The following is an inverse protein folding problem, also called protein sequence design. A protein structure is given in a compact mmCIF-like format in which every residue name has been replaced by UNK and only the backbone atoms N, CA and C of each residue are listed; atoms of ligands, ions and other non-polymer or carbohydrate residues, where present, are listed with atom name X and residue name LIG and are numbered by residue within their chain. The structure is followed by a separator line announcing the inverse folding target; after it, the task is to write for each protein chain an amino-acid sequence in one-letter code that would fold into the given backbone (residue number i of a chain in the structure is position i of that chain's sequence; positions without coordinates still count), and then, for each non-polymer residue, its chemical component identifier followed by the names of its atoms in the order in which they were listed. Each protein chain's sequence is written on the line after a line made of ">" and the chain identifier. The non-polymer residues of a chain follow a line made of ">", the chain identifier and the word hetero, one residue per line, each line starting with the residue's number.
data_IF_075976505961
#
_entry.id   IF_075976505961
#
_cell.length_a   1.000
_cell.length_b   1.000
_cell.length_c   1.000
_cell.angle_alpha   90.00
_cell.angle_beta   90.00
_cell.angle_gamma   90.00
#
_symmetry.space_group_name_H-M   'P 1'
#
loop_
_entity.id
_entity.type
_entity.pdbx_description
1 polymer ?
#
# COMPACT_ATOMS: atom_id res chain seq x y z
N UNK A 1 17.09 -6.35 12.30
CA UNK A 1 15.45 -5.75 11.76
C UNK A 1 15.61 -4.15 11.96
N UNK A 2 15.35 -3.77 10.58
CA UNK A 2 14.78 -2.20 10.45
C UNK A 2 13.77 -1.45 11.09
N UNK A 3 14.02 -0.36 11.91
CA UNK A 3 12.83 0.72 11.91
C UNK A 3 12.92 2.02 12.19
N UNK A 4 12.01 2.41 11.86
CA UNK A 4 11.55 3.55 11.08
C UNK A 4 11.54 4.99 12.43
N UNK A 5 12.36 5.52 12.43
CA UNK A 5 12.27 6.15 14.08
C UNK A 5 11.84 7.65 13.75
N UNK A 6 12.05 8.44 12.70
CA UNK A 6 11.74 9.42 12.19
C UNK A 6 11.74 10.07 10.56
N UNK A 7 11.48 10.87 9.81
CA UNK A 7 11.22 10.94 8.38
C UNK A 7 10.65 12.51 7.82
N UNK A 8 11.68 13.42 6.87
CA UNK A 8 10.67 14.72 6.25
C UNK A 8 10.41 14.01 4.72
N UNK A 9 9.73 14.58 4.03
CA UNK A 9 9.56 14.50 2.86
C UNK A 9 9.88 16.07 2.03
N UNK A 10 11.12 15.70 0.85
CA UNK A 10 11.10 17.10 0.73
C UNK A 10 11.60 16.89 -0.52
N UNK A 11 11.26 18.50 -1.07
CA UNK A 11 11.16 18.26 -2.50
C UNK A 11 12.60 18.43 -3.55
N UNK A 12 13.73 18.43 -3.09
CA UNK A 12 15.45 18.26 -3.24
C UNK A 12 15.67 17.24 -2.51
N UNK A 13 15.65 15.73 -2.71
CA UNK A 13 16.06 14.71 -1.32
C UNK A 13 17.92 14.97 -1.94
N UNK A 14 18.14 14.87 -3.15
CA UNK A 14 19.99 14.97 -3.35
C UNK A 14 20.71 16.08 -2.55
N UNK A 15 20.10 17.20 -2.32
CA UNK A 15 20.60 18.37 -1.97
C UNK A 15 20.29 18.36 0.09
N UNK A 16 19.16 17.58 0.87
CA UNK A 16 19.11 17.21 1.57
C UNK A 16 19.75 16.03 2.36
N UNK A 17 19.82 15.18 1.63
CA UNK A 17 20.74 13.96 1.69
C UNK A 17 22.33 14.49 1.98
N UNK A 18 22.64 14.77 1.06
CA UNK A 18 24.31 15.44 0.82
C UNK A 18 24.13 16.60 2.15
N UNK A 19 23.43 17.21 2.44
CA UNK A 19 23.61 18.08 3.71
C UNK A 19 24.11 17.36 4.90
N UNK A 20 22.65 16.57 5.33
CA UNK A 20 22.75 15.21 6.08
C UNK A 20 24.05 14.56 6.20
N UNK A 21 25.00 13.98 5.29
CA UNK A 21 25.89 12.93 5.09
C UNK A 21 26.98 13.77 5.54
N UNK A 22 26.76 15.23 5.17
CA UNK A 22 28.26 16.38 5.65
C UNK A 22 28.33 16.61 6.99
N UNK A 23 26.74 16.51 7.37
CA UNK A 23 26.69 17.64 8.99
C UNK A 23 26.95 15.96 9.75
N UNK A 24 26.75 15.01 9.47
CA UNK A 24 26.93 13.60 10.39
C UNK A 24 28.32 12.55 9.89
N UNK A 25 29.28 13.28 8.65
CA UNK A 25 30.44 12.81 8.31
C UNK A 25 31.49 11.71 9.32
N UNK A 26 31.45 12.95 10.71
CA UNK A 26 32.11 12.28 12.14
C UNK A 26 31.25 11.55 12.37
N UNK A 27 30.07 10.57 12.44
CA UNK A 27 29.58 9.79 12.89
C UNK A 27 29.56 8.31 11.92
N UNK A 28 29.81 8.59 10.44
CA UNK A 28 29.96 7.53 9.97
C UNK A 28 30.63 6.04 10.19
N UNK A 29 29.72 5.13 10.53
CA UNK A 29 30.38 3.89 10.64
C UNK A 29 31.08 3.25 9.50
N UNK A 30 32.79 3.56 9.97
CA UNK A 30 33.89 2.99 9.06
C UNK A 30 33.78 1.51 9.41
N UNK A 31 33.24 0.83 10.07
CA UNK A 31 33.39 -0.97 10.67
C UNK A 31 33.13 -1.39 9.28
N UNK A 32 32.35 -0.95 9.01
CA UNK A 32 31.48 -1.56 7.37
C UNK A 32 32.11 -1.43 6.33
N UNK A 33 32.91 -1.89 5.78
CA UNK A 33 33.48 -1.70 4.73
C UNK A 33 32.56 -1.66 3.17
N UNK A 34 32.22 -0.42 2.64
CA UNK A 34 30.95 0.15 1.29
C UNK A 34 29.67 0.37 1.88
N UNK A 35 29.49 0.62 3.38
CA UNK A 35 28.51 1.41 3.77
C UNK A 35 28.72 2.68 3.84
N UNK A 36 28.29 3.45 3.05
CA UNK A 36 28.41 4.82 3.20
C UNK A 36 27.02 5.56 4.34
N UNK A 37 25.92 4.87 4.15
CA UNK A 37 24.69 5.24 4.80
C UNK A 37 24.58 5.02 6.20
N UNK A 38 25.44 4.58 6.98
CA UNK A 38 25.25 3.91 8.16
C UNK A 38 26.04 5.28 9.28
N UNK A 39 25.56 5.41 10.11
CA UNK A 39 26.21 6.64 11.03
C UNK A 39 25.79 6.22 12.86
N UNK A 40 26.36 6.20 13.25
CA UNK A 40 26.10 6.28 15.13
C UNK A 40 25.70 7.61 15.72
N UNK A 41 24.51 7.52 15.24
CA UNK A 41 23.52 8.68 15.77
C UNK A 41 22.26 8.33 16.70
N UNK A 42 22.13 9.19 17.89
CA UNK A 42 21.18 8.67 18.35
C UNK A 42 19.45 9.43 17.47
N UNK A 43 18.34 8.62 17.89
CA UNK A 43 17.11 8.98 17.53
C UNK A 43 16.60 10.81 17.38
N UNK A 44 17.07 11.13 18.59
CA UNK A 44 17.21 12.46 18.87
C UNK A 44 17.84 13.40 17.86
N UNK A 45 19.39 13.29 18.02
CA UNK A 45 20.10 13.93 16.72
C UNK A 45 19.77 14.18 15.69
N UNK A 46 19.09 12.78 14.62
CA UNK A 46 18.79 12.50 13.51
C UNK A 46 17.67 13.49 13.67
N UNK A 47 16.36 12.92 14.54
CA UNK A 47 15.08 13.88 14.63
C UNK A 47 15.59 15.64 14.26
N UNK A 48 16.55 15.95 15.71
CA UNK A 48 17.16 17.76 15.42
C UNK A 48 17.26 17.93 14.26
N UNK A 49 18.24 17.07 13.53
CA UNK A 49 18.50 17.35 12.09
C UNK A 49 17.87 17.42 10.79
N UNK A 50 16.68 16.48 11.19
CA UNK A 50 15.72 16.70 10.38
C UNK A 50 14.49 17.74 10.45
N UNK A 51 14.56 18.47 11.70
CA UNK A 51 14.09 19.83 12.29
C UNK A 51 14.52 20.94 11.75
N UNK A 52 15.94 20.51 11.64
CA UNK A 52 16.81 22.09 11.55
C UNK A 52 16.97 22.44 9.82
N UNK A 53 16.39 21.65 9.13
CA UNK A 53 16.27 21.21 7.66
C UNK A 53 15.59 23.05 6.99
N UNK A 54 16.04 23.22 5.96
CA UNK A 54 15.19 24.50 5.30
C UNK A 54 13.95 24.49 5.16
N UNK A 55 13.03 24.84 5.54
CA UNK A 55 11.58 25.50 5.82
C UNK A 55 11.21 25.09 4.37
N UNK A 56 12.10 25.60 3.21
CA UNK A 56 12.27 25.69 1.64
C UNK A 56 11.90 24.04 1.21
N UNK A 57 12.47 23.41 1.49
CA UNK A 57 12.37 21.95 0.91
C UNK A 57 12.36 21.04 1.72
N UNK A 58 11.10 21.60 3.06
CA UNK A 58 10.19 20.63 3.46
C UNK A 58 8.82 20.39 2.52
N UNK A 59 8.28 19.60 2.16
CA UNK A 59 6.95 19.94 1.31
C UNK A 59 5.92 19.20 3.12
N UNK A 60 5.08 20.15 3.60
CA UNK A 60 4.25 20.51 4.40
C UNK A 60 3.12 19.88 4.33
N UNK A 61 2.77 19.31 2.98
CA UNK A 61 1.59 18.63 2.49
C UNK A 61 2.07 17.55 1.73
N UNK A 62 2.87 16.52 1.94
CA UNK A 62 2.98 14.87 1.57
C UNK A 62 2.13 15.06 0.17
N UNK A 63 2.09 14.73 -1.40
CA UNK A 63 1.37 14.05 -1.97
C UNK A 63 0.63 12.99 -1.38
N UNK A 64 0.76 12.08 -0.90
CA UNK A 64 0.27 11.23 -0.03
C UNK A 64 -1.14 11.39 0.92
N UNK A 65 -0.64 12.69 1.74
CA UNK A 65 -1.50 13.01 2.57
C UNK A 65 -2.69 14.01 2.05
N UNK A 66 -2.77 14.30 0.50
CA UNK A 66 -3.54 14.68 -0.58
C UNK A 66 -4.33 13.43 -0.83
N UNK A 67 -3.64 12.31 -0.82
CA UNK A 67 -4.95 11.63 -1.47
C UNK A 67 -5.80 10.62 0.06
N UNK A 68 -5.31 10.71 0.94
CA UNK A 68 -6.14 10.81 2.41
C UNK A 68 -7.05 11.62 2.77
N UNK A 69 -7.16 12.80 1.82
CA UNK A 69 -7.84 13.74 2.00
C UNK A 69 -9.43 13.50 1.01
N UNK A 70 -9.19 12.41 0.18
CA UNK A 70 -10.28 11.60 -0.63
C UNK A 70 -11.22 11.01 0.30
N UNK A 71 -12.10 11.24 0.81
CA UNK A 71 -12.89 10.26 1.50
C UNK A 71 -13.54 9.55 0.76
N UNK A 72 -13.92 8.74 -0.25
CA UNK A 72 -14.28 7.66 -0.84
C UNK A 72 -12.86 6.82 -1.15
N UNK A 73 -11.81 7.49 -1.21
CA UNK A 73 -10.52 6.37 -1.01
C UNK A 73 -10.57 5.71 -0.27
N UNK A 74 -10.36 6.90 0.99
CA UNK A 74 -10.20 6.14 2.58
C UNK A 74 -10.92 5.56 3.06
N UNK A 75 -12.72 5.61 2.81
CA UNK A 75 -13.80 4.41 3.33
C UNK A 75 -13.37 3.34 2.41
N UNK A 76 -12.93 3.04 0.95
CA UNK A 76 -12.64 1.98 -0.09
C UNK A 76 -11.91 1.28 0.82
N UNK A 77 -10.34 1.62 1.38
CA UNK A 77 -9.10 1.09 1.57
C UNK A 77 -10.30 0.83 2.92
N UNK A 78 -9.97 1.69 4.11
CA UNK A 78 -10.28 0.81 5.46
C UNK A 78 -11.52 -0.01 5.62
N UNK A 79 -12.14 -0.21 4.56
CA UNK A 79 -13.27 -1.72 4.20
C UNK A 79 -12.12 -2.53 3.85
N UNK A 80 -11.63 -2.45 2.91
CA UNK A 80 -10.62 -3.26 2.23
C UNK A 80 -10.04 -4.13 3.23
N UNK A 81 -9.47 -3.45 3.80
CA UNK A 81 -8.36 -3.61 4.86
C UNK A 81 -8.96 -4.69 6.00
N UNK A 82 -10.37 -3.67 6.59
CA UNK A 82 -11.16 -4.61 7.42
C UNK A 82 -11.76 -5.54 7.25
N UNK A 83 -12.51 -5.89 6.10
CA UNK A 83 -13.20 -7.20 5.26
C UNK A 83 -12.27 -8.32 5.13
N UNK A 84 -10.92 -7.92 4.21
CA UNK A 84 -9.62 -8.74 4.05
C UNK A 84 -9.01 -9.46 5.42
N UNK A 85 -9.25 -8.64 6.49
CA UNK A 85 -8.48 -9.36 7.50
C UNK A 85 -7.08 -8.32 7.85
N UNK A 86 -6.67 -8.04 6.82
CA UNK A 86 -5.47 -6.85 6.56
C UNK A 86 -5.14 -6.49 7.77
N UNK A 87 -6.10 -5.58 8.14
CA UNK A 87 -5.93 -4.60 9.38
C UNK A 87 -5.04 -5.52 10.57
N UNK A 88 -5.33 -6.52 10.52
CA UNK A 88 -4.59 -7.50 11.90
C UNK A 88 -3.49 -8.18 11.48
N UNK A 89 -2.88 -8.06 10.14
CA UNK A 89 -1.54 -7.81 9.82
C UNK A 89 -0.83 -6.28 9.61
N UNK A 90 -0.91 -5.54 9.67
CA UNK A 90 -0.44 -4.14 9.86
C UNK A 90 1.01 -3.80 10.61
N UNK A 91 1.26 -5.28 11.31
CA UNK A 91 2.37 -4.99 11.89
C UNK A 91 3.26 -6.00 11.24
N UNK A 92 2.57 -7.37 10.28
CA UNK A 92 3.54 -7.94 9.72
C UNK A 92 4.04 -7.96 8.28
N UNK A 93 5.29 -7.13 8.70
CA UNK A 93 6.26 -6.43 7.43
C UNK A 93 6.63 -7.50 6.62
N UNK A 94 6.72 -7.41 5.84
CA UNK A 94 7.14 -7.87 4.38
C UNK A 94 6.48 -8.92 3.82
N UNK A 95 5.83 -9.43 4.78
CA UNK A 95 4.60 -11.03 4.16
C UNK A 95 3.65 -10.28 2.47
N UNK A 96 2.99 -8.81 2.90
CA UNK A 96 2.82 -8.04 1.89
C UNK A 96 3.21 -6.43 1.68
N UNK A 97 2.39 -5.95 1.05
CA UNK A 97 3.27 -4.49 0.67
C UNK A 97 1.71 -3.29 0.25
N UNK A 98 1.83 -2.13 0.61
CA UNK A 98 1.04 -1.55 -0.10
C UNK A 98 2.11 -0.41 -0.46
N UNK A 99 2.12 0.23 -1.54
CA UNK A 99 2.50 0.74 -2.39
C UNK A 99 1.71 2.37 -3.04
N UNK A 100 1.68 3.15 -2.63
CA UNK A 100 1.13 4.52 -3.39
C UNK A 100 2.03 5.11 -4.20
N UNK A 101 0.81 5.51 -5.58
CA UNK A 101 1.68 6.91 -6.82
C UNK A 101 0.86 7.77 -6.83
N UNK A 102 0.86 8.60 -5.95
CA UNK A 102 0.19 9.69 -5.65
C UNK A 102 -0.01 10.39 -6.95
N UNK A 103 1.38 10.39 -7.87
CA UNK A 103 1.49 11.69 -8.95
C UNK A 103 1.31 10.58 -10.66
N UNK A 104 0.83 9.54 -10.20
CA UNK A 104 0.54 8.84 -11.64
C UNK A 104 -0.72 9.43 -12.63
N UNK A 105 -0.89 9.15 -13.88
CA UNK A 105 -1.29 9.78 -14.50
C UNK A 105 -2.03 8.60 -15.34
N UNK A 106 -3.33 7.65 -15.56
CA UNK A 106 -3.14 6.25 -16.12
C UNK A 106 -2.75 5.27 -15.84
N UNK A 107 -1.86 5.42 -14.72
CA UNK A 107 -1.11 4.41 -14.23
C UNK A 107 -1.39 3.49 -12.60
N UNK A 108 -0.90 3.08 -12.06
CA UNK A 108 -1.37 2.50 -10.84
C UNK A 108 -1.52 3.77 -9.48
N UNK A 109 -2.40 3.84 -8.95
CA UNK A 109 -2.48 5.25 -7.80
C UNK A 109 -2.47 4.58 -6.53
N UNK A 110 -2.50 3.17 -6.32
CA UNK A 110 -2.03 2.37 -5.25
C UNK A 110 -2.25 0.91 -5.98
N UNK A 111 -1.55 -0.14 -4.89
CA UNK A 111 -1.22 -1.40 -5.58
C UNK A 111 -0.95 -1.99 -3.96
N UNK A 112 -1.50 -2.86 -4.07
CA UNK A 112 -1.05 -3.80 -2.69
C UNK A 112 -1.23 -5.20 -3.03
N UNK A 113 0.10 -5.57 -2.38
CA UNK A 113 0.64 -7.10 -2.93
C UNK A 113 0.82 -8.20 -1.09
N UNK A 114 0.19 -9.19 -2.12
CA UNK A 114 0.38 -10.47 -0.75
C UNK A 114 1.79 -11.41 -1.55
N UNK A 115 2.64 -11.87 -0.83
CA UNK A 115 3.78 -12.19 -1.46
C UNK A 115 4.08 -12.04 -2.67
N UNK A 116 4.22 -12.47 -3.67
CA UNK A 116 4.83 -12.37 -5.17
C UNK A 116 3.44 -11.81 -6.31
N UNK A 117 2.19 -11.81 -5.56
CA UNK A 117 1.06 -11.23 -6.26
C UNK A 117 0.13 -9.58 -5.81
N UNK A 118 0.27 -9.22 -6.70
CA UNK A 118 -0.78 -7.79 -6.82
C UNK A 118 -2.15 -8.27 -6.22
N UNK A 119 -2.88 -8.52 -5.34
CA UNK A 119 -4.15 -8.97 -5.00
C UNK A 119 -5.28 -7.53 -5.25
N UNK A 120 -4.38 -6.17 -4.91
CA UNK A 120 -5.57 -5.36 -5.34
C UNK A 120 -4.55 -4.26 -5.78
N UNK A 121 -5.15 -2.97 -6.70
CA UNK A 121 -5.12 -2.10 -7.15
C UNK A 121 -5.98 -1.33 -7.79
N UNK A 122 -5.81 -0.02 -7.68
CA UNK A 122 -6.80 1.41 -9.11
C UNK A 122 -5.47 1.94 -9.60
N UNK A 123 -6.49 1.89 -10.66
CA UNK A 123 -5.25 3.34 -11.73
C UNK A 123 -6.20 4.51 -11.32
N UNK A 124 -5.62 5.63 -11.80
CA UNK A 124 -5.63 7.05 -11.90
C UNK A 124 -5.76 7.77 -13.06
N UNK A 125 -6.71 7.70 -13.84
CA UNK A 125 -6.94 8.58 -15.15
C UNK A 125 -7.23 10.02 -14.75
N UNK A 126 -6.58 10.99 -14.90
CA UNK A 126 -7.10 12.60 -14.36
C UNK A 126 -7.45 12.89 -15.13
N UNK A 127 -7.84 13.14 -16.58
CA UNK A 127 -8.22 13.31 -17.65
C UNK A 127 -10.11 13.02 -17.69
N UNK A 128 -9.92 12.18 -17.41
CA UNK A 128 -11.61 11.78 -17.25
C UNK A 128 -11.73 11.00 -15.96
N UNK A 129 -11.31 11.30 -14.67
CA UNK A 129 -11.61 11.03 -13.82
C UNK A 129 -11.82 9.44 -13.05
N UNK A 130 -11.60 8.75 -14.30
CA UNK A 130 -11.98 7.56 -14.15
C UNK A 130 -10.87 6.45 -13.64
N UNK A 131 -11.12 5.36 -12.88
CA UNK A 131 -10.37 4.98 -12.43
C UNK A 131 -10.83 3.08 -12.69
N UNK A 132 -9.68 2.31 -13.14
CA UNK A 132 -10.05 0.68 -12.90
C UNK A 132 -9.96 0.33 -11.48
N UNK A 133 -10.55 -0.21 -10.50
CA UNK A 133 -10.01 -1.20 -9.90
C UNK A 133 -10.17 -2.95 -9.68
N UNK A 134 -9.10 -3.11 -9.46
CA UNK A 134 -8.72 -4.76 -9.16
C UNK A 134 -8.62 -5.54 -8.30
N UNK A 135 -9.40 -6.56 -7.77
CA UNK A 135 -9.15 -7.30 -6.79
C UNK A 135 -9.49 -8.43 -6.62
N UNK A 136 -8.34 -8.94 -6.59
CA UNK A 136 -8.42 -10.67 -6.61
C UNK A 136 -8.77 -11.59 -5.21
N UNK A 137 -9.83 -12.29 -5.51
CA UNK A 137 -10.91 -13.08 -5.24
C UNK A 137 -10.66 -14.60 -4.85
N UNK A 138 -11.33 -14.89 -4.41
CA UNK A 138 -11.41 -16.90 -4.64
C UNK A 138 -12.87 -17.05 -4.90
N UNK A 139 -12.74 -18.08 -5.88
CA UNK A 139 -13.92 -18.33 -6.97
C UNK A 139 -15.18 -18.73 -6.20
N UNK A 140 -14.91 -18.65 -4.99
CA UNK A 140 -16.19 -18.83 -4.06
C UNK A 140 -17.33 -17.42 -4.27
N UNK A 141 -16.75 -16.73 -5.30
CA UNK A 141 -17.67 -15.28 -5.26
C UNK A 141 -18.87 -15.89 -6.52
N UNK A 142 -17.95 -16.69 -7.36
CA UNK A 142 -19.50 -16.82 -8.22
C UNK A 142 -20.76 -17.74 -8.03
N UNK A 143 -20.28 -17.90 -6.84
CA UNK A 143 -21.68 -19.13 -5.80
C UNK A 143 -22.87 -17.88 -5.39
N UNK A 144 -22.64 -16.72 -6.12
CA UNK A 144 -23.65 -15.22 -5.49
C UNK A 144 -24.07 -14.77 -6.68
N UNK A 145 -24.88 -14.94 -7.58
CA UNK A 145 -24.93 -14.97 -9.41
C UNK A 145 -25.77 -12.67 -8.88
N UNK A 146 -26.32 -12.80 -8.23
CA UNK A 146 -26.70 -10.91 -7.94
C UNK A 146 -25.48 -10.26 -7.71
N UNK A 147 -24.04 -10.78 -7.23
CA UNK A 147 -23.42 -9.83 -7.09
C UNK A 147 -22.37 -9.94 -8.63
N UNK A 148 -22.79 -11.20 -9.32
CA UNK A 148 -21.96 -11.31 -10.78
C UNK A 148 -22.62 -10.18 -11.30
N UNK A 149 -23.79 -10.65 -11.61
CA UNK A 149 -24.66 -9.76 -12.27
C UNK A 149 -24.43 -7.74 -12.30
N UNK A 150 -24.05 -7.83 -10.98
CA UNK A 150 -23.62 -6.70 -10.53
C UNK A 150 -22.06 -6.20 -11.13
N UNK A 151 -21.71 -6.92 -11.30
CA UNK A 151 -19.82 -6.92 -11.66
C UNK A 151 -20.11 -6.61 -13.03
N UNK A 152 -20.89 -7.66 -13.70
CA UNK A 152 -20.94 -7.73 -15.11
C UNK A 152 -21.72 -6.00 -15.62
N UNK A 153 -22.14 -5.38 -14.87
CA UNK A 153 -23.03 -3.85 -15.48
C UNK A 153 -21.61 -2.93 -14.48
N UNK A 154 -20.67 -3.49 -13.88
CA UNK A 154 -19.46 -2.17 -13.62
C UNK A 154 -18.40 -2.64 -14.19
N UNK A 155 -17.83 -3.59 -14.32
CA UNK A 155 -16.58 -3.96 -15.09
C UNK A 155 -16.77 -5.69 -15.61
N UNK A 156 -15.91 -6.06 -15.29
CA UNK A 156 -15.75 -8.03 -15.90
C UNK A 156 -15.15 -8.88 -15.07
N UNK A 157 -15.06 -10.21 -15.15
CA UNK A 157 -14.88 -11.22 -14.13
C UNK A 157 -13.50 -11.66 -15.09
N UNK A 158 -11.97 -12.15 -14.80
CA UNK A 158 -11.04 -12.59 -15.22
C UNK A 158 -10.37 -13.33 -14.43
N UNK A 159 -10.38 -15.10 -14.76
CA UNK A 159 -10.36 -16.04 -14.60
C UNK A 159 -8.98 -16.68 -14.05
N UNK A 160 -7.97 -15.79 -14.51
CA UNK A 160 -6.01 -15.99 -15.04
C UNK A 160 -5.62 -14.91 -15.63
N UNK A 161 -5.62 -13.93 -14.47
CA UNK A 161 -5.03 -12.48 -14.85
C UNK A 161 -3.55 -12.88 -14.79
N UNK A 162 -2.84 -13.41 -13.70
CA UNK A 162 -1.75 -13.73 -13.24
C UNK A 162 -1.41 -15.58 -13.63
N UNK A 163 -0.58 -15.76 -14.18
CA UNK A 163 -0.44 -17.35 -14.48
C UNK A 163 -0.26 -17.98 -12.91
N UNK A 164 0.49 -17.23 -12.31
CA UNK A 164 1.13 -18.08 -10.95
C UNK A 164 0.06 -17.66 -9.70
N UNK A 165 -0.97 -17.09 -10.01
CA UNK A 165 -2.62 -17.48 -9.01
C UNK A 165 -2.80 -18.61 -8.87
N UNK A 166 -3.22 -19.01 -7.63
CA UNK A 166 -3.85 -20.41 -7.10
C UNK A 166 -5.19 -20.73 -8.00
N UNK A 167 -5.44 -21.79 -8.10
CA UNK A 167 -6.41 -21.85 -9.58
C UNK A 167 -8.27 -21.73 -9.00
N UNK A 168 -8.02 -21.37 -7.65
CA UNK A 168 -8.96 -21.18 -6.77
C UNK A 168 -9.61 -19.50 -7.19
N UNK A 169 -8.61 -18.81 -7.52
CA UNK A 169 -8.43 -17.17 -7.91
C UNK A 169 -9.40 -16.88 -8.67
N UNK A 170 -9.94 -15.51 -8.92
CA UNK A 170 -11.02 -14.88 -9.76
C UNK A 170 -10.17 -13.43 -9.77
N UNK A 171 -10.08 -12.82 -10.62
CA UNK A 171 -9.63 -11.35 -10.82
C UNK A 171 -11.16 -10.59 -11.16
N UNK A 172 -11.40 -9.29 -10.64
CA UNK A 172 -12.47 -8.90 -10.60
C UNK A 172 -12.03 -7.59 -11.23
N UNK A 173 -12.34 -7.07 -11.97
CA UNK A 173 -12.25 -5.57 -12.95
C UNK A 173 -13.29 -4.88 -12.77
N UNK A 174 -13.29 -3.45 -11.93
CA UNK A 174 -14.58 -2.84 -11.93
C UNK A 174 -14.14 -0.93 -12.49
N UNK A 175 -14.56 -0.64 -12.94
CA UNK A 175 -14.55 0.83 -13.69
C UNK A 175 -15.29 1.56 -13.01
N UNK A 176 -14.94 2.65 -12.84
CA UNK A 176 -15.48 3.89 -12.14
C UNK A 176 -14.72 4.65 -11.15
N UNK A 177 -15.54 4.84 -10.24
CA UNK A 177 -14.85 5.53 -9.00
C UNK A 177 -14.52 4.88 -7.97
N UNK A 178 -14.09 5.41 -6.85
CA UNK A 178 -14.12 4.52 -5.61
C UNK A 178 -15.00 4.16 -4.50
N UNK A 179 -16.65 5.11 -5.02
CA UNK A 179 -17.55 4.62 -4.63
C UNK A 179 -18.28 3.31 -5.16
N UNK A 180 -17.71 3.30 -6.34
CA UNK A 180 -18.35 1.71 -7.48
C UNK A 180 -17.60 0.58 -6.63
N UNK A 181 -16.28 0.85 -6.11
CA UNK A 181 -15.24 0.20 -5.52
C UNK A 181 -16.14 -0.13 -4.13
N UNK A 182 -16.23 0.58 -3.16
CA UNK A 182 -16.82 0.61 -1.90
C UNK A 182 -17.85 -0.15 -1.77
N UNK A 183 -18.90 0.07 -2.56
CA UNK A 183 -20.59 -0.60 -3.08
C UNK A 183 -20.20 -2.13 -3.20
N UNK A 184 -19.44 -1.98 -4.08
CA UNK A 184 -18.65 -3.75 -4.47
C UNK A 184 -18.63 -4.84 -2.87
N UNK A 185 -17.30 -3.98 -2.39
CA UNK A 185 -16.97 -4.41 -1.04
C UNK A 185 -18.57 -5.16 -0.03
N UNK A 186 -19.29 -4.36 -0.28
CA UNK A 186 -20.89 -4.59 0.45
C UNK A 186 -21.48 -5.65 -0.42
N UNK A 187 -21.04 -6.17 -1.34
CA UNK A 187 -22.19 -6.99 -2.03
C UNK A 187 -21.83 -8.65 -1.33
N UNK A 188 -23.11 -9.29 -1.34
CA UNK A 188 -23.01 -10.29 -0.78
C UNK A 188 -21.83 -11.57 -1.36
N UNK A 189 -21.09 -12.34 -0.58
CA UNK A 189 -20.19 -13.07 -0.49
C UNK A 189 -18.83 -12.50 -0.87
N UNK A 190 -18.75 -10.97 -0.75
CA UNK A 190 -17.37 -10.60 -1.30
C UNK A 190 -16.34 -10.59 0.14
N UNK A 191 -16.85 -10.22 0.81
CA UNK A 191 -16.11 -10.56 2.10
C UNK A 191 -15.61 -12.10 2.68
N UNK A 192 -16.65 -12.93 2.26
CA UNK A 192 -16.43 -14.30 2.31
C UNK A 192 -15.41 -14.37 1.14
N UNK A 193 -15.02 -14.38 0.12
CA UNK A 193 -14.31 -14.43 -0.73
C UNK A 193 -13.08 -13.55 -0.89
N UNK A 194 -12.66 -12.66 -0.16
CA UNK A 194 -11.77 -11.95 0.25
C UNK A 194 -11.26 -13.12 1.25
N UNK A 195 -11.78 -13.64 2.91
CA UNK A 195 -11.14 -13.70 3.50
C UNK A 195 -10.60 -15.16 2.95
N UNK A 196 -11.28 -16.26 2.24
CA UNK A 196 -10.82 -17.07 1.94
C UNK A 196 -9.72 -16.89 0.47
N UNK A 197 -9.59 -16.13 0.14
CA UNK A 197 -8.11 -15.76 -0.36
C UNK A 197 -6.98 -15.45 0.08
N UNK A 198 -7.29 -14.00 0.10
CA UNK A 198 -6.29 -13.37 1.15
C UNK A 198 -5.66 -13.70 2.70
N UNK A 199 -6.42 -14.36 3.24
CA UNK A 199 -6.33 -14.59 4.82
C UNK A 199 -5.21 -15.60 4.59
N UNK A 200 -5.96 -16.55 3.65
CA UNK A 200 -5.42 -17.72 3.69
C UNK A 200 -3.54 -17.86 2.89
N UNK A 201 -3.70 -17.06 1.94
CA UNK A 201 -2.17 -16.66 1.38
C UNK A 201 -1.36 -15.97 2.42
N UNK A 202 -2.13 -15.04 3.32
CA UNK A 202 -1.31 -14.62 4.97
C UNK A 202 -0.44 -15.78 5.53
N UNK A 203 -1.65 -16.46 5.71
CA UNK A 203 -1.41 -17.10 7.07
C UNK A 203 -0.59 -18.46 6.39
N UNK A 204 -0.96 -18.38 5.40
CA UNK A 204 0.59 -19.71 4.79
C UNK A 204 1.91 -18.39 4.45
N UNK A 205 2.01 -17.54 4.48
CA UNK A 205 3.34 -16.87 4.30
C UNK A 205 3.71 -16.53 5.74
N UNK A 206 3.16 -16.36 6.98
CA UNK A 206 3.36 -15.88 8.00
C UNK A 206 5.10 -16.75 8.51
N UNK A 207 5.03 -18.37 8.69
CA UNK A 207 5.97 -18.87 8.79
C UNK A 207 7.42 -19.18 7.61
N UNK A 208 7.03 -18.11 6.13
CA UNK A 208 7.98 -18.07 5.76
C UNK A 208 8.83 -16.84 5.90
N UNK A 209 9.95 -17.30 5.90
CA UNK A 209 11.36 -16.17 5.45
C UNK A 209 11.25 -15.61 4.33
N UNK A 210 9.86 -15.59 3.51
CA UNK A 210 10.20 -14.81 1.91
C UNK A 210 9.12 -13.65 2.06
N UNK A 211 9.97 -12.21 2.04
CA UNK A 211 9.69 -11.07 2.15
C UNK A 211 8.78 -11.26 0.74
N UNK A 212 7.85 -10.06 0.59
CA UNK A 212 7.46 -9.99 -0.54
C UNK A 212 8.52 -9.09 -1.36
N UNK A 213 8.35 -9.84 -2.57
CA UNK A 213 9.31 -8.92 -3.56
C UNK A 213 9.28 -7.43 -3.85
N UNK A 214 8.31 -7.09 -3.56
CA UNK A 214 7.80 -5.03 -3.35
C UNK A 214 8.03 -4.64 -2.20
N UNK A 215 8.88 -5.43 -1.40
CA UNK A 215 8.93 -4.97 0.21
C UNK A 215 9.59 -3.58 0.23
N UNK A 216 10.27 -3.78 -0.63
CA UNK A 216 11.46 -2.26 -0.34
C UNK A 216 10.03 -0.60 -1.32
N UNK A 217 9.16 -0.99 -2.15
CA UNK A 217 7.89 -0.10 -2.25
C UNK A 217 7.15 0.37 -1.36
N UNK A 218 7.50 -0.71 -0.31
CA UNK A 218 6.50 -0.44 1.27
C UNK A 218 5.79 1.24 1.54
N UNK A 219 4.97 1.32 1.69
CA UNK A 219 4.39 2.90 2.60
C UNK A 219 4.21 3.12 3.27
N UNK A 220 5.46 2.94 4.24
CA UNK A 220 5.19 3.20 5.89
C UNK A 220 4.18 4.27 6.20
N UNK A 221 3.99 5.59 5.66
CA UNK A 221 3.71 6.55 5.90
C UNK A 221 1.80 6.16 5.94
N UNK A 222 1.74 5.77 4.58
CA UNK A 222 0.37 5.36 4.51
C UNK A 222 -0.18 3.74 5.37
N UNK A 223 0.65 3.18 5.32
CA UNK A 223 0.29 1.89 6.77
C UNK A 223 -0.17 2.95 7.93
N UNK A 224 0.92 3.47 8.39
CA UNK A 224 0.00 4.36 9.54
C UNK A 224 -0.88 5.13 9.64
N UNK A 225 -1.30 6.02 8.92
CA UNK A 225 -2.29 6.50 8.16
C UNK A 225 -3.73 5.21 8.27
N UNK A 226 -3.68 4.62 7.75
CA UNK A 226 -4.26 3.22 7.52
C UNK A 226 -4.82 2.80 8.95
N UNK A 227 -3.41 2.45 9.65
CA UNK A 227 -4.02 2.29 11.22
C UNK A 227 -4.42 3.30 11.92
N UNK A 228 -4.24 3.85 11.61
CA UNK A 228 -5.52 5.40 12.40
C UNK A 228 -6.60 5.08 12.43
N UNK A 229 -7.15 5.06 10.88
CA UNK A 229 -8.28 4.99 10.23
C UNK A 229 -9.15 3.80 10.38
N UNK A 230 -8.43 2.63 10.76
CA UNK A 230 -8.69 1.37 10.90
C UNK A 230 -9.23 0.92 12.53
N UNK A 231 -8.45 1.54 13.21
CA UNK A 231 -8.53 1.84 14.60
C UNK A 231 -9.65 2.66 15.25
N UNK A 232 -10.26 4.05 14.56
CA UNK A 232 -11.52 4.60 14.78
C UNK A 232 -12.26 4.01 14.29
N UNK A 233 -13.28 3.95 15.65
CA UNK A 233 -15.09 2.88 15.21
C UNK A 233 -15.06 3.64 13.87
#
# INVERSE_FOLDING_TARGET
>A
KWELADFRQVNNWRKVEHYLHYRFRSCLNTNQANQKELFYLSVKEASDALNDLDENLIIHKPKVDRMFQDEYLCSYLKNLFILSGLAHWLEYQGVWTFSLFPSTNGGRYFTLNIGSHEVAFSTLNRKNTQSTHMILLDKLILDFPETISWIEQHGYIEKSYYKTVLPRAVSIFLNGTFDIALDFLKKDGVRRALIAYWYDSLFNLKDSNKCSVYARFHNYNAIAKLNTICSTP
#
